data_IF_416294258429
#
_entry.id   IF_416294258429
#
_cell.length_a   1.000
_cell.length_b   1.000
_cell.length_c   1.000
_cell.angle_alpha   90.00
_cell.angle_beta   90.00
_cell.angle_gamma   90.00
#
_symmetry.space_group_name_H-M   'P 1'
#
loop_
_entity.id
_entity.type
_entity.pdbx_description
1 polymer ?
#
# COMPACT_ATOMS: atom_id res chain seq x y z
N UNK A 1 -12.35 -20.66 0.52
CA UNK A 1 -11.85 -19.71 -0.05
C UNK A 1 -12.68 -18.35 0.42
N UNK A 2 -11.47 -17.58 1.18
CA UNK A 2 -12.42 -15.95 1.85
C UNK A 2 -10.48 -15.29 0.80
N UNK A 3 -11.42 -14.67 -0.65
CA UNK A 3 -10.47 -13.67 -1.32
C UNK A 3 -10.57 -12.45 -0.72
N UNK A 4 -8.97 -12.35 -0.30
CA UNK A 4 -8.49 -11.24 -0.01
C UNK A 4 -9.35 -9.93 -1.20
N UNK A 5 -9.90 -8.72 -0.58
CA UNK A 5 -11.13 -8.04 -1.04
C UNK A 5 -10.77 -6.98 -2.48
N UNK A 6 -9.09 -7.08 -2.87
CA UNK A 6 -8.88 -6.63 -3.96
C UNK A 6 -9.01 -7.30 -5.43
N UNK A 7 -9.36 -8.66 -5.31
CA UNK A 7 -9.25 -9.44 -6.64
C UNK A 7 -10.79 -9.57 -6.78
N UNK A 8 -12.05 -9.54 -5.57
CA UNK A 8 -13.66 -9.25 -5.97
C UNK A 8 -13.41 -7.95 -7.06
N UNK A 9 -12.82 -6.81 -7.34
CA UNK A 9 -12.81 -5.92 -7.64
C UNK A 9 -12.39 -5.64 -9.39
N UNK A 10 -11.66 -6.80 -9.44
CA UNK A 10 -11.21 -7.30 -10.99
C UNK A 10 -9.58 -7.13 -10.60
N UNK A 11 -8.74 -8.34 -11.29
CA UNK A 11 -7.22 -8.39 -11.70
C UNK A 11 -6.39 -7.23 -12.11
N UNK A 12 -6.98 -6.43 -12.60
CA UNK A 12 -6.14 -5.12 -13.71
C UNK A 12 -6.47 -3.93 -12.03
N UNK A 13 -7.13 -4.07 -11.44
CA UNK A 13 -7.51 -2.15 -10.85
C UNK A 13 -5.94 -2.18 -9.65
N UNK A 14 -5.47 -3.05 -8.45
CA UNK A 14 -3.78 -2.59 -8.39
C UNK A 14 -3.30 -2.07 -9.18
N UNK A 15 -3.05 -3.31 -9.88
CA UNK A 15 -2.18 -2.85 -10.97
C UNK A 15 -2.15 -1.65 -12.08
N UNK A 16 -2.93 -1.23 -12.25
CA UNK A 16 -3.45 0.37 -12.72
C UNK A 16 -3.25 1.55 -11.97
N UNK A 17 -3.45 1.33 -10.58
CA UNK A 17 -3.47 2.11 -9.45
C UNK A 17 -1.85 2.35 -9.34
N UNK A 18 -1.05 1.53 -9.30
CA UNK A 18 0.55 1.77 -9.32
C UNK A 18 0.75 1.83 -10.37
N UNK A 19 0.36 1.78 -11.57
CA UNK A 19 0.68 2.18 -13.17
C UNK A 19 0.63 3.94 -13.31
N UNK A 20 -0.80 4.10 -12.50
CA UNK A 20 -1.43 5.73 -12.30
C UNK A 20 -0.04 6.26 -11.50
N UNK A 21 0.56 5.97 -10.55
CA UNK A 21 1.24 6.40 -9.55
C UNK A 21 2.55 6.56 -9.79
N UNK A 22 3.24 5.98 -10.76
CA UNK A 22 4.23 5.39 -11.42
C UNK A 22 4.31 6.71 -12.20
N UNK A 23 3.17 7.24 -12.84
CA UNK A 23 3.73 8.34 -13.82
C UNK A 23 3.32 9.71 -13.44
N UNK A 24 3.15 9.54 -12.03
CA UNK A 24 2.51 10.85 -11.32
C UNK A 24 3.96 11.14 -10.52
N UNK A 25 4.69 10.31 -9.62
CA UNK A 25 5.73 10.09 -8.87
C UNK A 25 7.28 10.18 -9.32
N UNK A 26 7.61 10.92 -9.35
CA UNK A 26 9.26 10.75 -10.06
C UNK A 26 10.14 10.18 -9.05
N UNK A 27 11.59 9.33 -9.14
CA UNK A 27 12.49 8.73 -8.27
C UNK A 27 12.86 10.04 -7.99
N UNK A 28 13.22 10.73 -8.29
CA UNK A 28 13.92 12.33 -7.54
C UNK A 28 12.92 12.98 -6.33
N UNK A 29 11.11 12.50 -6.58
CA UNK A 29 10.71 13.11 -5.39
C UNK A 29 10.33 11.99 -4.50
N UNK A 30 10.48 10.50 -4.35
CA UNK A 30 10.83 9.49 -3.42
C UNK A 30 12.40 10.06 -2.98
N UNK A 31 13.23 10.32 -3.52
CA UNK A 31 14.65 10.63 -2.97
C UNK A 31 14.51 11.58 -1.79
N UNK A 32 13.29 12.76 -2.13
CA UNK A 32 13.31 14.24 -0.68
C UNK A 32 12.24 13.84 -0.24
N UNK A 33 11.27 12.77 -0.06
CA UNK A 33 10.19 11.92 0.64
C UNK A 33 10.26 11.82 2.01
N UNK A 34 11.82 11.60 2.73
CA UNK A 34 11.47 11.79 4.02
C UNK A 34 11.48 13.56 4.87
N UNK A 35 12.31 14.36 3.73
CA UNK A 35 12.20 15.65 4.29
C UNK A 35 10.70 16.34 3.98
N UNK A 36 10.53 15.84 2.65
CA UNK A 36 8.70 16.55 2.21
C UNK A 36 7.49 15.99 3.57
N UNK A 37 7.42 14.93 3.71
CA UNK A 37 6.84 13.60 4.75
C UNK A 37 7.10 12.99 6.07
N UNK A 38 7.73 14.30 6.59
CA UNK A 38 8.81 13.74 8.24
C UNK A 38 7.55 12.90 8.65
N UNK A 39 6.37 12.38 8.77
CA UNK A 39 5.30 11.36 9.68
C UNK A 39 5.01 10.72 8.52
N UNK A 40 5.29 9.46 8.46
CA UNK A 40 4.35 8.41 7.79
C UNK A 40 5.13 8.64 6.55
N UNK A 41 6.73 8.71 6.53
CA UNK A 41 7.14 8.56 4.92
C UNK A 41 7.10 7.71 4.24
N UNK A 42 6.06 8.00 3.24
CA UNK A 42 5.46 6.73 2.26
C UNK A 42 6.95 5.63 1.56
N UNK A 43 6.82 4.92 1.40
CA UNK A 43 7.71 3.99 1.19
C UNK A 43 8.33 2.93 -0.57
N UNK A 44 6.57 3.49 -0.95
CA UNK A 44 6.34 3.11 -2.29
C UNK A 44 5.93 4.53 -3.50
N UNK A 45 6.20 4.79 -4.92
CA UNK A 45 4.84 5.99 -5.64
C UNK A 45 3.89 5.88 -4.99
N UNK A 46 2.99 4.70 -4.96
CA UNK A 46 1.82 4.48 -4.95
C UNK A 46 1.39 5.36 -3.59
N UNK A 47 2.23 5.37 -2.27
CA UNK A 47 1.96 5.87 -1.29
C UNK A 47 2.18 7.44 -0.98
N UNK A 48 3.47 7.81 -1.36
CA UNK A 48 3.71 9.23 -1.95
C UNK A 48 2.44 9.42 -2.94
N UNK A 49 1.96 8.94 -3.71
CA UNK A 49 0.57 10.27 -4.36
C UNK A 49 -0.28 10.08 -3.84
N UNK A 50 -0.94 8.75 -2.80
CA UNK A 50 -1.98 9.48 -2.10
C UNK A 50 -1.60 10.04 -0.84
N UNK A 51 -0.16 10.53 -0.37
CA UNK A 51 -0.13 10.98 1.09
C UNK A 51 0.23 12.40 0.20
N UNK A 52 0.42 12.44 -1.09
CA UNK A 52 -0.17 14.20 -1.61
C UNK A 52 -1.24 14.03 -1.27
N UNK A 53 -2.37 13.41 -2.06
CA UNK A 53 -3.56 13.87 -1.86
C UNK A 53 -4.14 14.31 -0.50
N UNK A 54 -3.76 13.58 0.33
CA UNK A 54 -4.16 14.08 1.74
C UNK A 54 -3.43 14.67 2.14
N UNK A 55 -2.13 15.12 1.97
CA UNK A 55 -2.12 16.58 2.67
C UNK A 55 -2.29 17.81 1.93
N UNK A 56 -3.31 17.89 0.44
CA UNK A 56 -3.84 18.45 -0.05
C UNK A 56 -5.19 19.15 0.21
N UNK A 57 -5.59 17.59 0.97
CA UNK A 57 -7.00 18.19 1.57
C UNK A 57 -6.91 18.67 3.25
N UNK A 58 -5.86 17.84 3.69
CA UNK A 58 -5.83 18.09 5.15
C UNK A 58 -4.00 18.44 5.80
N UNK A 59 -4.38 20.21 5.44
CA UNK A 59 -2.76 20.91 5.64
C UNK A 59 -2.33 20.74 6.76
N UNK A 60 -2.94 20.68 7.68
CA UNK A 60 -2.66 20.96 9.13
C UNK A 60 -1.76 19.77 10.43
N UNK A 61 -0.32 20.14 10.29
CA UNK A 61 0.77 19.23 10.62
C UNK A 61 0.27 18.04 11.60
N UNK A 62 -0.84 18.23 12.42
CA UNK A 62 -1.43 17.14 13.47
C UNK A 62 -2.22 16.14 12.48
N UNK A 63 -2.61 16.06 11.35
CA UNK A 63 -3.42 15.15 10.45
C UNK A 63 -2.79 13.83 10.55
N UNK A 64 -1.59 14.21 9.71
CA UNK A 64 -0.50 12.98 9.37
C UNK A 64 -0.72 11.80 10.78
N UNK A 65 -0.36 13.03 12.02
CA UNK A 65 -0.28 11.90 13.22
C UNK A 65 -1.53 11.07 13.59
N UNK A 66 -2.51 11.39 12.92
CA UNK A 66 -4.01 10.68 13.10
C UNK A 66 -3.77 9.17 12.12
N UNK A 67 -3.01 9.00 11.26
CA UNK A 67 -2.96 8.13 10.47
C UNK A 67 -2.17 6.74 11.18
N UNK A 68 -2.59 5.40 11.02
CA UNK A 68 -1.24 4.71 11.73
C UNK A 68 -0.93 4.32 10.87
N UNK A 69 0.38 4.03 11.32
CA UNK A 69 1.43 3.81 10.76
C UNK A 69 1.91 2.52 10.65
N UNK A 70 3.26 1.83 9.79
CA UNK A 70 3.38 0.62 10.05
C UNK A 70 2.79 -0.52 8.88
N UNK A 71 3.70 -1.54 8.33
CA UNK A 71 3.37 -2.46 7.74
C UNK A 71 1.51 -3.09 8.10
N UNK A 72 1.05 -3.42 6.66
CA UNK A 72 -0.42 -3.70 7.20
C UNK A 72 -1.02 -4.40 6.22
N UNK A 73 -1.89 -5.43 5.99
CA UNK A 73 -2.17 -6.25 4.67
C UNK A 73 -3.98 -6.49 4.51
N UNK A 74 -4.67 -5.75 3.76
CA UNK A 74 -5.63 -5.59 3.42
C UNK A 74 -6.47 -4.84 5.00
N UNK A 75 -7.29 -5.67 6.11
CA UNK A 75 -8.07 -5.22 6.87
C UNK A 75 -7.81 -5.56 8.26
N UNK A 76 -6.17 -6.11 7.84
CA UNK A 76 -5.35 -6.07 8.92
C UNK A 76 -4.37 -5.23 10.04
N UNK A 77 -4.46 -5.19 11.04
CA UNK A 77 -2.89 -4.43 12.13
C UNK A 77 -1.95 -5.40 11.79
N UNK A 78 -1.07 -4.16 11.98
CA UNK A 78 0.78 -4.37 11.84
C UNK A 78 0.27 -5.90 12.74
N UNK A 79 -0.36 -5.99 13.82
CA UNK A 79 -0.41 -7.47 14.61
C UNK A 79 -0.64 -8.85 14.25
N UNK A 80 -1.67 -8.82 12.96
CA UNK A 80 -2.12 -9.81 12.45
C UNK A 80 -0.44 -10.30 11.46
N UNK A 81 0.44 -9.67 11.44
CA UNK A 81 1.61 -10.21 10.21
C UNK A 81 2.75 -10.63 11.29
N UNK A 82 2.58 -10.55 12.80
CA UNK A 82 3.21 -10.50 13.45
C UNK A 82 2.44 -12.71 13.75
N UNK A 83 1.82 -12.30 13.72
CA UNK A 83 0.90 -14.17 13.67
C UNK A 83 1.11 -15.15 12.47
N UNK A 84 1.82 -14.86 11.60
CA UNK A 84 1.61 -15.66 10.32
C UNK A 84 3.38 -15.28 9.59
N UNK A 85 4.35 -16.01 9.92
CA UNK A 85 5.30 -15.96 8.54
C UNK A 85 5.34 -15.72 7.37
N UNK A 86 4.68 -16.36 7.20
CA UNK A 86 4.21 -16.37 5.35
C UNK A 86 4.04 -14.84 5.01
N UNK A 87 2.68 -14.05 5.56
CA UNK A 87 2.76 -12.52 5.31
C UNK A 87 3.55 -12.00 5.88
N UNK A 88 4.41 -12.09 6.88
CA UNK A 88 5.68 -11.31 7.41
C UNK A 88 7.13 -11.37 6.13
N UNK A 89 7.03 -12.34 5.07
CA UNK A 89 7.62 -11.96 3.75
C UNK A 89 6.85 -11.80 2.23
N UNK A 90 5.58 -11.23 2.48
CA UNK A 90 4.63 -11.35 1.12
C UNK A 90 3.80 -10.11 1.73
N UNK A 91 4.06 -9.05 2.02
CA UNK A 91 3.20 -7.55 2.49
C UNK A 91 2.59 -7.38 1.01
N UNK A 92 1.76 -7.98 0.28
CA UNK A 92 1.45 -7.97 -1.80
C UNK A 92 0.00 -7.68 -0.78
N UNK A 93 -1.20 -6.34 -0.94
CA UNK A 93 -2.39 -6.28 -0.92
C UNK A 93 -3.08 -7.28 -1.80
N UNK A 94 -2.76 -7.91 -2.67
CA UNK A 94 -3.24 -8.69 -3.53
C UNK A 94 -3.22 -10.13 -2.72
N UNK A 95 -4.65 -11.02 -3.15
CA UNK A 95 -4.46 -12.38 -3.15
C UNK A 95 -3.49 -12.99 -3.85
N UNK A 96 -2.78 -12.63 -4.98
CA UNK A 96 -1.49 -13.52 -5.05
C UNK A 96 -0.18 -13.68 -4.49
N UNK A 97 -0.35 -13.24 -3.32
CA UNK A 97 0.77 -13.32 -1.79
C UNK A 97 0.31 -14.71 -1.52
N UNK A 98 -0.63 -15.31 -1.61
CA UNK A 98 -0.56 -16.74 -0.97
C UNK A 98 -0.34 -17.74 -2.35
N UNK A 99 0.80 -18.18 -2.18
CA UNK A 99 1.68 -19.19 -3.38
C UNK A 99 1.01 -20.40 -3.00
N UNK A 100 -0.02 -21.19 -4.57
CA UNK A 100 -0.53 -22.21 -4.03
C UNK A 100 -1.70 -22.24 -4.49
N UNK A 101 -2.70 -21.71 -4.53
CA UNK A 101 -4.31 -21.35 -4.71
C UNK A 101 -4.92 -20.77 -6.42
N UNK A 102 -3.96 -20.43 -6.96
CA UNK A 102 -4.39 -20.28 -8.66
C UNK A 102 -3.37 -21.11 -9.61
N UNK A 103 -3.88 -22.25 -9.38
CA UNK A 103 -3.18 -23.16 -10.89
C UNK A 103 -3.90 -23.39 -11.52
N UNK A 104 -5.03 -22.85 -12.06
CA UNK A 104 -6.33 -23.19 -12.98
C UNK A 104 -6.77 -21.76 -12.97
N UNK A 105 -6.43 -20.66 -13.97
CA UNK A 105 -7.22 -19.94 -14.52
C UNK A 105 -7.42 -20.22 -16.30
N UNK A 106 -9.02 -20.81 -16.24
CA UNK A 106 -9.24 -20.69 -17.85
C UNK A 106 -9.55 -19.30 -18.43
#
# INVERSE_FOLDING_TARGET
>A
QKEQFSDGVGYGWIDGLKDHAERQVTDAMMKGAAERFPHGTPATKEGYFYRSIFDEHFPHPSAPLQVPGGPSIACSTPTAILWDEAFAKNADPSGRAVRGVHNKSY
#
